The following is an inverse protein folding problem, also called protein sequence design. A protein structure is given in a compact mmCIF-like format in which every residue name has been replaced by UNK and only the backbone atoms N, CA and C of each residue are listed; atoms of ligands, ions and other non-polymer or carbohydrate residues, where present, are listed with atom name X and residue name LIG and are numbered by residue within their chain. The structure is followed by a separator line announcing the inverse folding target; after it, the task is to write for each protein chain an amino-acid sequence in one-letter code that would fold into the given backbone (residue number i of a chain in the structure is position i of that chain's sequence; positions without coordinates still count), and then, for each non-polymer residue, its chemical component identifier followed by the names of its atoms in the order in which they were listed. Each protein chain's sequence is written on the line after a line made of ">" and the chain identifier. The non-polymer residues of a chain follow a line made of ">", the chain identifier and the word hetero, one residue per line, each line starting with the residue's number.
data_IF_532752334823
#
_entry.id   IF_532752334823
#
_cell.length_a   1.000
_cell.length_b   1.000
_cell.length_c   1.000
_cell.angle_alpha   90.00
_cell.angle_beta   90.00
_cell.angle_gamma   90.00
#
_symmetry.space_group_name_H-M   'P 1'
#
loop_
_entity.id
_entity.type
_entity.pdbx_description
1 polymer ?
#
# COMPACT_ATOMS: atom_id res chain seq x y z
N UNK A 1 21.98 21.49 12.31
CA UNK A 1 22.51 20.19 12.08
C UNK A 1 23.46 20.77 13.13
N UNK A 2 23.35 19.35 13.34
CA UNK A 2 24.99 19.28 14.70
C UNK A 2 25.76 18.10 14.16
N UNK A 3 26.98 18.54 13.94
CA UNK A 3 28.08 17.32 13.24
C UNK A 3 28.80 17.37 15.04
N UNK A 4 29.21 15.97 14.88
CA UNK A 4 30.06 14.87 15.78
C UNK A 4 31.19 14.15 15.44
N UNK A 5 32.40 14.84 15.74
CA UNK A 5 33.76 14.30 15.31
C UNK A 5 33.62 13.11 16.69
N UNK A 6 34.70 12.19 16.58
CA UNK A 6 34.67 11.68 17.83
C UNK A 6 33.72 10.95 18.44
N UNK A 7 32.59 11.32 17.86
CA UNK A 7 31.30 11.18 18.92
C UNK A 7 31.59 9.48 19.77
N UNK A 8 31.49 9.64 20.89
CA UNK A 8 30.67 8.71 21.59
C UNK A 8 29.34 8.44 22.26
N UNK A 9 28.36 7.24 21.78
CA UNK A 9 27.11 7.01 22.03
C UNK A 9 27.51 6.14 23.72
N UNK A 10 26.46 7.00 24.97
CA UNK A 10 26.65 6.51 25.79
C UNK A 10 24.84 6.48 26.11
N UNK A 11 24.71 4.95 27.08
CA UNK A 11 24.04 4.83 28.06
C UNK A 11 23.92 4.97 29.43
N UNK A 12 23.15 5.28 30.05
CA UNK A 12 23.03 5.74 31.20
C UNK A 12 24.66 6.06 32.05
N UNK A 13 25.46 6.82 31.26
CA UNK A 13 27.04 6.72 31.27
C UNK A 13 27.88 6.02 31.11
N UNK A 14 27.26 4.56 29.98
CA UNK A 14 28.05 3.83 29.46
C UNK A 14 28.10 3.74 28.64
N UNK A 15 29.71 4.07 27.36
CA UNK A 15 30.13 4.25 26.73
C UNK A 15 29.94 2.78 25.23
N UNK A 16 29.06 2.65 24.90
CA UNK A 16 28.30 1.70 24.11
C UNK A 16 28.83 1.97 22.38
N UNK A 17 29.05 2.90 22.01
CA UNK A 17 29.34 2.87 20.24
C UNK A 17 30.33 3.85 20.29
N UNK A 18 31.46 4.02 19.46
CA UNK A 18 32.27 5.13 18.81
C UNK A 18 32.00 5.02 17.87
N UNK A 19 32.34 6.76 16.93
CA UNK A 19 32.03 6.91 15.31
C UNK A 19 32.84 7.84 15.13
N UNK A 20 34.00 7.95 14.35
CA UNK A 20 34.39 8.75 13.84
C UNK A 20 33.80 10.09 13.54
N UNK A 21 33.03 9.80 12.81
CA UNK A 21 31.99 10.83 12.32
C UNK A 21 30.40 10.12 12.29
N UNK A 22 29.95 10.99 12.87
CA UNK A 22 28.33 11.11 13.03
C UNK A 22 27.85 12.33 12.58
N UNK A 23 26.54 12.71 12.01
CA UNK A 23 25.70 14.30 11.55
C UNK A 23 24.05 13.17 11.58
N UNK A 24 23.12 13.96 12.58
CA UNK A 24 22.03 14.15 12.44
C UNK A 24 21.47 15.29 12.09
N UNK A 25 20.15 15.24 11.61
CA UNK A 25 19.15 16.60 11.30
C UNK A 25 18.70 16.83 12.44
N UNK A 26 18.29 18.22 12.96
CA UNK A 26 17.93 18.77 13.81
C UNK A 26 16.25 19.64 13.27
N UNK A 27 15.14 19.33 13.51
CA UNK A 27 13.61 19.31 12.79
C UNK A 27 13.51 20.41 12.38
N UNK A 28 14.51 21.66 12.49
CA UNK A 28 14.82 23.37 11.81
C UNK A 28 15.01 23.15 10.50
N UNK A 29 15.58 22.00 9.99
CA UNK A 29 16.88 22.14 9.05
C UNK A 29 16.27 21.78 7.59
N UNK A 30 17.08 22.20 6.47
CA UNK A 30 16.59 21.82 4.98
C UNK A 30 16.96 20.15 5.21
N UNK A 31 16.38 19.37 4.27
CA UNK A 31 16.45 17.89 4.08
C UNK A 31 17.55 17.56 3.50
N UNK A 32 18.63 16.94 4.45
CA UNK A 32 20.19 16.46 3.91
C UNK A 32 20.26 15.01 3.93
N UNK A 33 21.06 14.08 2.87
CA UNK A 33 21.62 12.99 3.48
C UNK A 33 22.48 13.16 4.03
N UNK A 34 22.24 11.49 4.71
CA UNK A 34 22.93 10.91 5.76
C UNK A 34 22.59 9.89 6.44
N UNK A 35 23.63 9.21 7.46
CA UNK A 35 22.86 7.91 8.52
C UNK A 35 22.04 8.36 9.06
N UNK A 36 20.41 7.12 9.19
CA UNK A 36 19.58 7.55 10.51
C UNK A 36 19.83 6.79 11.53
N UNK A 37 19.54 7.00 12.50
CA UNK A 37 19.27 6.38 13.57
C UNK A 37 19.62 4.29 13.11
N UNK A 38 20.61 3.50 13.82
CA UNK A 38 20.26 2.02 13.45
C UNK A 38 19.64 1.77 14.52
N UNK A 39 18.73 0.30 13.98
CA UNK A 39 17.79 -0.25 14.34
C UNK A 39 18.45 -1.59 14.91
N UNK A 40 18.33 -2.17 15.81
CA UNK A 40 18.46 -3.33 16.82
C UNK A 40 17.36 -3.86 16.75
N UNK A 41 17.32 -5.18 16.39
CA UNK A 41 16.17 -5.99 16.98
C UNK A 41 16.16 -7.66 16.86
N UNK A 42 15.82 -8.04 17.33
CA UNK A 42 15.95 -9.81 17.90
C UNK A 42 14.18 -10.27 17.55
N UNK A 43 14.37 -11.03 16.72
CA UNK A 43 13.58 -12.53 15.96
C UNK A 43 13.99 -13.51 16.59
N UNK A 44 13.32 -15.08 16.48
CA UNK A 44 13.34 -16.50 16.56
C UNK A 44 13.60 -16.52 14.78
N UNK A 45 13.07 -16.09 13.91
CA UNK A 45 13.71 -16.65 12.58
C UNK A 45 14.78 -15.79 12.07
N UNK A 46 15.03 -14.53 12.39
CA UNK A 46 16.66 -13.83 12.07
C UNK A 46 17.52 -13.66 12.86
N UNK A 47 17.12 -14.26 14.46
CA UNK A 47 18.16 -14.07 15.31
C UNK A 47 18.59 -12.56 15.29
N UNK A 48 19.05 -11.66 15.82
CA UNK A 48 19.63 -10.34 16.53
C UNK A 48 20.17 -9.76 14.95
N UNK A 49 19.30 -9.06 14.67
CA UNK A 49 19.33 -7.62 13.31
C UNK A 49 20.13 -6.60 13.93
N UNK A 50 20.67 -5.97 13.12
CA UNK A 50 21.02 -4.75 12.56
C UNK A 50 20.62 -4.01 11.31
N UNK A 51 20.08 -3.17 11.06
CA UNK A 51 19.57 -2.07 10.36
C UNK A 51 20.43 -0.84 10.24
N UNK A 52 21.26 -0.75 9.44
CA UNK A 52 21.47 0.43 9.10
C UNK A 52 21.34 1.69 7.51
N UNK A 53 20.19 2.52 7.87
CA UNK A 53 19.33 3.04 6.97
C UNK A 53 20.45 4.92 6.77
N UNK A 54 20.43 4.50 5.16
CA UNK A 54 20.97 5.83 5.25
C UNK A 54 20.33 6.24 3.90
N UNK A 55 19.74 7.49 3.79
CA UNK A 55 18.60 8.72 3.66
C UNK A 55 19.28 9.50 2.84
N UNK A 56 19.01 9.45 1.62
CA UNK A 56 19.31 10.22 0.25
C UNK A 56 18.24 11.53 -0.11
N UNK A 57 18.27 12.79 0.46
CA UNK A 57 17.70 13.65 0.21
C UNK A 57 18.05 14.28 -1.45
N UNK A 58 17.74 13.37 -2.45
CA UNK A 58 17.31 13.69 -3.71
C UNK A 58 17.24 15.03 -4.24
N UNK A 59 16.38 15.82 -3.68
CA UNK A 59 15.83 17.06 -4.04
C UNK A 59 14.92 17.32 -3.10
N UNK A 60 14.45 18.33 -3.13
CA UNK A 60 12.94 19.37 -2.19
C UNK A 60 11.58 17.77 -2.56
N UNK A 61 11.66 17.54 -3.40
CA UNK A 61 10.13 16.75 -3.47
C UNK A 61 10.31 15.17 -2.87
N UNK A 62 11.38 14.65 -3.66
CA UNK A 62 12.61 13.55 -3.91
C UNK A 62 13.33 12.81 -2.69
N UNK A 63 13.11 11.42 -2.33
CA UNK A 63 13.84 10.86 -1.70
C UNK A 63 14.68 9.44 -1.83
N UNK A 64 15.39 9.03 -0.84
CA UNK A 64 15.44 7.57 -1.40
C UNK A 64 16.59 7.19 0.50
N UNK A 65 15.73 5.62 1.25
CA UNK A 65 15.94 5.70 2.05
C UNK A 65 16.73 4.41 1.14
N UNK A 66 17.94 3.90 1.47
CA UNK A 66 18.44 2.45 1.22
C UNK A 66 19.25 2.31 2.91
N UNK A 67 18.56 0.62 3.38
CA UNK A 67 18.64 0.44 5.00
C UNK A 67 19.15 -1.49 4.75
N UNK A 68 20.24 -1.38 4.70
CA UNK A 68 20.87 -2.93 4.87
C UNK A 68 20.34 -3.75 6.48
N UNK A 69 19.86 -4.76 6.59
CA UNK A 69 19.85 -5.35 7.51
C UNK A 69 20.79 -6.76 7.15
N UNK A 70 21.55 -6.78 8.46
CA UNK A 70 22.62 -7.56 9.03
C UNK A 70 21.56 -8.17 9.92
N UNK A 71 21.57 -9.69 9.91
CA UNK A 71 21.54 -10.51 10.50
C UNK A 71 22.69 -11.73 11.29
N UNK A 72 22.08 -12.37 12.11
CA UNK A 72 23.34 -12.91 13.15
C UNK A 72 23.00 -14.81 12.13
N UNK A 73 21.64 -14.83 12.01
CA UNK A 73 21.74 -16.14 10.61
C UNK A 73 22.46 -16.02 9.68
N UNK A 74 22.96 -15.08 9.50
CA UNK A 74 24.00 -14.90 8.17
C UNK A 74 23.02 -14.55 6.54
N UNK A 75 22.35 -13.66 6.92
CA UNK A 75 21.42 -13.20 5.70
C UNK A 75 21.81 -11.58 5.41
N UNK A 76 21.91 -11.03 4.54
CA UNK A 76 21.70 -10.27 4.18
C UNK A 76 20.38 -9.66 3.57
N UNK A 77 19.59 -8.26 3.88
CA UNK A 77 18.03 -7.65 3.29
C UNK A 77 18.79 -6.68 2.93
N UNK A 78 18.94 -6.17 2.15
CA UNK A 78 18.96 -4.69 1.21
C UNK A 78 17.57 -4.47 1.07
N UNK A 79 17.00 -3.76 1.55
CA UNK A 79 15.96 -2.90 1.85
C UNK A 79 15.95 -1.16 0.99
N UNK A 80 14.85 -1.02 0.15
CA UNK A 80 14.83 0.53 -0.32
C UNK A 80 13.59 1.56 -0.38
N UNK A 81 13.58 2.64 0.01
CA UNK A 81 12.42 2.86 0.58
C UNK A 81 12.73 4.34 -0.71
N UNK A 82 11.54 4.71 -1.63
CA UNK A 82 11.64 5.87 -2.11
C UNK A 82 10.16 6.82 -2.31
N UNK A 83 10.38 7.85 -2.52
CA UNK A 83 9.24 8.76 -1.94
C UNK A 83 9.73 9.74 -2.89
N UNK A 84 8.61 10.06 -3.63
CA UNK A 84 8.42 11.33 -4.55
C UNK A 84 7.17 12.61 -4.25
N UNK A 85 7.30 13.65 -4.54
CA UNK A 85 5.68 14.05 -4.76
C UNK A 85 6.30 15.45 -6.39
N UNK A 86 5.13 15.39 -6.83
CA UNK A 86 4.98 15.68 -8.19
C UNK A 86 3.89 16.60 -8.09
N UNK A 87 3.84 17.77 -9.36
CA UNK A 87 3.27 18.87 -9.44
C UNK A 87 1.44 17.77 -9.32
N UNK A 88 0.96 17.10 -10.09
CA UNK A 88 0.07 16.01 -9.85
C UNK A 88 -0.33 14.89 -8.65
N UNK A 89 0.53 14.66 -8.18
CA UNK A 89 0.05 13.79 -6.85
C UNK A 89 1.31 13.39 -6.85
N UNK A 90 1.57 12.04 -5.91
CA UNK A 90 2.84 11.65 -5.10
C UNK A 90 2.81 10.19 -4.74
N UNK A 91 3.77 9.71 -5.02
CA UNK A 91 3.85 7.91 -4.88
C UNK A 91 5.17 8.06 -4.06
N UNK A 92 4.86 6.55 -3.75
CA UNK A 92 5.87 5.93 -2.52
C UNK A 92 5.99 4.23 -2.76
N UNK A 93 7.13 4.22 -2.48
CA UNK A 93 7.75 2.63 -2.70
C UNK A 93 8.84 2.33 -1.78
N UNK A 94 8.42 0.77 -1.38
CA UNK A 94 9.37 0.09 -0.62
C UNK A 94 9.52 -1.06 -1.59
N UNK A 95 11.10 -1.42 -1.42
CA UNK A 95 10.96 -3.19 -2.23
C UNK A 95 12.27 -3.69 -1.52
N UNK A 96 12.33 -5.14 -1.13
CA UNK A 96 13.69 -5.37 -0.54
C UNK A 96 14.13 -6.82 -1.38
N UNK A 97 15.38 -7.17 -1.08
CA UNK A 97 15.67 -8.27 -1.78
C UNK A 97 17.00 -8.80 -0.76
N UNK A 98 16.97 -10.36 -0.81
CA UNK A 98 18.07 -10.88 -0.08
C UNK A 98 17.92 -12.45 -0.67
N UNK A 99 19.40 -12.57 -0.50
CA UNK A 99 19.65 -13.99 -0.72
C UNK A 99 20.41 -14.70 -0.01
N UNK A 100 19.68 -15.99 0.10
CA UNK A 100 19.25 -16.54 1.06
C UNK A 100 19.55 -18.26 0.68
N UNK A 101 19.53 -19.14 1.55
CA UNK A 101 19.63 -20.64 1.54
C UNK A 101 18.16 -21.30 1.56
N UNK A 102 17.64 -21.09 0.10
CA UNK A 102 16.45 -22.55 -0.03
C UNK A 102 15.79 -23.60 1.39
N UNK A 103 15.02 -23.52 1.93
CA UNK A 103 14.35 -23.93 2.89
C UNK A 103 12.98 -25.27 2.30
N UNK A 104 13.25 -26.26 2.73
CA UNK A 104 12.19 -27.29 3.12
C UNK A 104 10.80 -27.05 4.02
N UNK A 105 10.11 -27.88 3.54
CA UNK A 105 8.91 -27.24 4.40
C UNK A 105 9.01 -27.77 5.95
N UNK A 106 9.65 -28.64 6.05
CA UNK A 106 10.44 -28.54 8.18
C UNK A 106 11.36 -27.13 8.22
N UNK A 107 11.44 -26.56 7.73
CA UNK A 107 12.21 -25.04 7.47
C UNK A 107 13.66 -25.45 7.74
N UNK A 108 14.29 -26.44 7.61
CA UNK A 108 15.58 -26.88 7.34
C UNK A 108 16.17 -26.27 5.72
N UNK A 109 17.68 -25.30 6.18
CA UNK A 109 18.43 -25.35 5.47
C UNK A 109 18.79 -26.05 4.10
N UNK A 110 18.37 -26.07 2.64
CA UNK A 110 19.11 -26.52 1.49
C UNK A 110 20.08 -26.41 1.15
N UNK A 111 20.89 -26.68 0.48
CA UNK A 111 22.25 -25.82 -0.44
C UNK A 111 21.89 -25.34 -1.55
N UNK A 112 20.73 -25.12 -1.83
CA UNK A 112 20.41 -24.23 -3.08
C UNK A 112 20.28 -23.04 -2.46
N UNK A 113 20.71 -22.17 -3.33
CA UNK A 113 19.97 -21.03 -3.06
C UNK A 113 19.05 -19.95 -4.05
N UNK A 114 18.17 -19.16 -2.88
CA UNK A 114 17.17 -18.10 -3.71
C UNK A 114 17.48 -16.88 -3.60
N UNK A 115 16.89 -16.06 -4.53
CA UNK A 115 16.28 -14.90 -4.57
C UNK A 115 15.11 -14.73 -3.54
N UNK A 116 14.82 -13.89 -2.76
CA UNK A 116 13.42 -13.48 -2.23
C UNK A 116 13.50 -11.91 -1.71
N UNK A 117 12.31 -11.85 -1.99
CA UNK A 117 11.93 -9.93 -2.06
C UNK A 117 10.16 -9.71 -1.47
N UNK A 118 10.50 -8.13 -1.65
CA UNK A 118 8.83 -8.01 -1.83
C UNK A 118 9.15 -6.15 -2.13
N UNK A 119 7.57 -5.88 -2.95
CA UNK A 119 7.57 -4.59 -3.46
C UNK A 119 6.08 -4.12 -2.64
N UNK A 120 6.63 -3.12 -2.19
CA UNK A 120 4.94 -2.34 -2.11
C UNK A 120 4.97 -0.89 -2.20
N UNK A 121 4.51 -0.61 -3.21
CA UNK A 121 4.46 0.96 -3.95
C UNK A 121 2.44 1.14 -4.19
N UNK A 122 2.85 2.74 -3.52
CA UNK A 122 1.33 3.51 -3.83
C UNK A 122 1.48 4.76 -4.76
N UNK A 123 0.01 4.93 -5.56
CA UNK A 123 0.62 6.30 -5.96
C UNK A 123 -0.56 6.67 -6.14
N UNK A 124 -0.92 8.32 -6.13
CA UNK A 124 -2.16 9.23 -6.43
C UNK A 124 -1.65 10.69 -7.37
N UNK A 125 -2.68 10.65 -8.55
CA UNK A 125 -2.45 11.57 -9.08
C UNK A 125 -3.85 12.05 -9.33
N UNK A 126 -3.55 13.44 -9.25
CA UNK A 126 -4.97 14.16 -9.79
C UNK A 126 -4.58 14.76 -10.94
N UNK A 127 -5.84 14.36 -12.05
CA UNK A 127 -5.55 14.12 -13.41
C UNK A 127 -6.60 16.12 -13.90
N UNK A 128 -7.05 16.05 -13.05
CA UNK A 128 -8.18 17.65 -12.71
C UNK A 128 -8.81 17.57 -11.59
N UNK A 129 -9.75 18.73 -11.67
CA UNK A 129 -10.53 18.50 -10.52
C UNK A 129 -11.85 17.81 -10.26
N UNK A 130 -11.55 16.53 -10.86
CA UNK A 130 -12.80 16.00 -11.22
C UNK A 130 -11.89 14.45 -10.80
N UNK A 131 -11.22 14.07 -11.59
CA UNK A 131 -10.37 12.98 -11.98
C UNK A 131 -9.22 12.46 -11.64
N UNK A 132 -9.39 11.29 -11.03
CA UNK A 132 -7.64 10.79 -10.01
C UNK A 132 -7.74 9.50 -10.65
N UNK A 133 -6.56 9.70 -10.62
CA UNK A 133 -5.70 7.85 -11.23
C UNK A 133 -4.86 7.49 -9.56
N UNK A 134 -5.01 6.01 -9.43
CA UNK A 134 -4.12 5.42 -8.46
C UNK A 134 -3.78 4.12 -8.46
N UNK A 135 -2.68 3.60 -7.87
CA UNK A 135 -2.38 2.63 -7.85
C UNK A 135 -2.14 1.50 -5.93
N UNK A 136 -2.03 0.84 -5.70
CA UNK A 136 -1.71 0.34 -5.17
C UNK A 136 -0.93 -1.26 -5.11
N UNK A 137 0.00 -1.48 -4.98
CA UNK A 137 0.78 -2.75 -5.21
C UNK A 137 1.57 -3.16 -4.15
N UNK A 138 1.18 -4.20 -4.16
CA UNK A 138 2.06 -5.51 -3.04
C UNK A 138 2.32 -6.87 -3.38
N UNK A 139 3.06 -7.28 -3.55
CA UNK A 139 3.67 -8.55 -4.21
C UNK A 139 4.86 -8.80 -3.21
N UNK A 140 5.29 -10.56 -3.21
CA UNK A 140 6.05 -10.95 -3.00
C UNK A 140 6.35 -12.16 -3.18
N UNK A 141 7.76 -12.36 -3.33
CA UNK A 141 8.20 -13.56 -4.18
C UNK A 141 7.86 -15.25 -3.43
N UNK A 142 7.54 -15.22 -2.43
CA UNK A 142 7.00 -16.40 -2.00
C UNK A 142 5.94 -15.97 -0.25
N UNK A 143 4.96 -16.94 -0.03
CA UNK A 143 3.79 -16.27 0.89
C UNK A 143 4.73 -16.51 2.10
N UNK A 144 5.68 -16.74 2.61
CA UNK A 144 6.30 -16.88 3.79
C UNK A 144 7.30 -15.53 3.94
N UNK A 145 7.59 -14.60 3.18
CA UNK A 145 8.79 -14.10 2.88
C UNK A 145 8.44 -12.87 4.02
N UNK A 146 7.25 -12.07 3.79
CA UNK A 146 6.88 -10.95 4.81
C UNK A 146 7.11 -11.10 6.29
N UNK A 147 6.55 -12.59 6.40
CA UNK A 147 6.28 -12.64 7.83
C UNK A 147 7.58 -12.67 8.69
N UNK A 148 8.53 -13.92 8.22
CA UNK A 148 10.05 -13.88 8.02
C UNK A 148 10.61 -12.94 8.63
N UNK A 149 10.56 -11.81 7.96
CA UNK A 149 11.41 -10.56 7.41
C UNK A 149 10.41 -9.46 8.45
N UNK A 150 9.48 -9.67 9.66
CA UNK A 150 8.38 -8.60 9.72
C UNK A 150 8.58 -7.16 8.88
N UNK A 151 7.79 -7.40 7.78
CA UNK A 151 7.50 -6.33 6.90
C UNK A 151 6.05 -6.26 6.97
N UNK A 152 5.29 -7.40 6.87
CA UNK A 152 3.68 -7.13 7.53
C UNK A 152 3.03 -8.32 7.74
N UNK A 153 2.12 -8.49 8.20
CA UNK A 153 1.49 -9.70 8.82
C UNK A 153 0.11 -9.80 8.05
N UNK A 154 -0.08 -9.19 7.24
CA UNK A 154 -0.91 -9.41 6.34
C UNK A 154 -1.32 -10.90 5.65
N UNK A 155 -2.81 -11.91 5.45
CA UNK A 155 -2.84 -12.96 5.23
C UNK A 155 -2.46 -12.81 2.87
N UNK A 156 -3.20 -11.51 3.24
CA UNK A 156 -3.47 -11.45 1.47
C UNK A 156 -2.96 -10.22 1.01
N UNK A 157 -2.27 -10.11 0.06
CA UNK A 157 -1.89 -8.69 -0.59
C UNK A 157 -2.54 -8.39 -1.32
N UNK A 158 -2.51 -7.36 -1.76
CA UNK A 158 -3.95 -6.81 -2.58
C UNK A 158 -3.48 -5.54 -3.21
N UNK A 159 -2.98 -5.78 -4.44
CA UNK A 159 -2.79 -4.83 -5.74
C UNK A 159 -4.05 -4.28 -6.17
N UNK A 160 -3.84 -3.20 -6.72
CA UNK A 160 -5.21 -2.35 -7.18
C UNK A 160 -4.64 -1.22 -8.47
N UNK A 161 -5.25 -0.62 -9.37
CA UNK A 161 -5.38 0.23 -10.02
C UNK A 161 -6.24 0.70 -10.49
N UNK A 162 -6.33 1.88 -10.67
CA UNK A 162 -7.84 2.52 -10.19
C UNK A 162 -7.90 4.18 -11.03
N UNK A 163 -9.16 4.59 -11.72
CA UNK A 163 -9.39 5.68 -12.05
C UNK A 163 -10.90 6.41 -11.65
N UNK A 164 -10.93 7.32 -10.93
CA UNK A 164 -12.29 7.96 -10.46
C UNK A 164 -12.42 8.63 -10.67
N UNK A 165 -13.36 9.27 -10.51
CA UNK A 165 -14.33 10.59 -11.01
C UNK A 165 -15.49 11.22 -9.88
N UNK A 166 -15.29 12.23 -9.44
CA UNK A 166 -16.41 13.19 -8.88
C UNK A 166 -16.70 14.32 -9.62
N UNK A 167 -18.11 14.13 -9.72
CA UNK A 167 -18.44 15.84 -10.53
C UNK A 167 -19.64 16.18 -10.01
N UNK A 168 -20.03 16.95 -9.03
CA UNK A 168 -21.47 17.47 -8.77
C UNK A 168 -21.97 16.59 -7.56
N UNK A 169 -23.00 15.92 -8.13
CA UNK A 169 -23.49 14.85 -7.52
C UNK A 169 -23.49 13.24 -8.08
N UNK A 170 -22.10 13.13 -9.37
CA UNK A 170 -21.46 11.70 -10.00
C UNK A 170 -20.49 11.42 -9.36
N UNK A 171 -20.52 9.91 -9.20
CA UNK A 171 -19.60 9.77 -9.57
C UNK A 171 -19.38 8.45 -10.22
N UNK A 172 -17.71 7.92 -10.51
CA UNK A 172 -17.12 6.90 -11.94
C UNK A 172 -16.28 6.32 -11.17
N UNK A 173 -15.96 4.97 -11.40
CA UNK A 173 -15.06 4.31 -10.71
C UNK A 173 -14.66 3.19 -12.25
N UNK A 174 -12.84 2.79 -12.37
CA UNK A 174 -12.42 1.83 -12.98
C UNK A 174 -11.25 1.15 -12.24
N UNK A 175 -11.46 0.11 -11.58
CA UNK A 175 -10.69 -0.54 -11.12
C UNK A 175 -10.32 -1.93 -11.64
N UNK A 176 -8.94 -2.29 -11.10
CA UNK A 176 -8.48 -3.79 -11.78
C UNK A 176 -8.19 -3.84 -9.89
N UNK A 177 -7.99 -5.18 -9.59
CA UNK A 177 -7.45 -6.08 -8.52
C UNK A 177 -6.95 -7.19 -8.81
N UNK A 178 -5.93 -7.49 -8.48
CA UNK A 178 -4.84 -8.33 -8.03
C UNK A 178 -4.77 -9.08 -6.75
N UNK A 179 -4.84 -10.53 -6.09
CA UNK A 179 -4.78 -10.80 -4.84
C UNK A 179 -3.44 -11.46 -5.29
N UNK A 180 -3.00 -12.37 -3.50
CA UNK A 180 -1.56 -13.12 -3.66
C UNK A 180 -2.26 -13.21 -1.94
N UNK A 181 -2.43 -14.72 -1.67
CA UNK A 181 -2.71 -15.26 -0.62
C UNK A 181 -1.62 -15.82 -0.09
N UNK A 182 -1.37 -15.23 1.36
CA UNK A 182 0.05 -15.59 1.69
C UNK A 182 0.45 -16.96 3.10
N UNK A 183 -1.28 -17.81 3.02
CA UNK A 183 -0.85 -19.18 3.41
C UNK A 183 -0.49 -20.12 2.85
N UNK A 184 0.30 -21.13 3.21
CA UNK A 184 1.04 -22.56 2.47
C UNK A 184 -0.54 -22.89 1.40
N UNK A 185 -1.61 -23.12 2.38
CA UNK A 185 -2.88 -23.88 2.08
C UNK A 185 -3.78 -23.28 0.67
N UNK A 186 -3.33 -21.85 0.57
CA UNK A 186 -4.06 -20.80 -0.64
C UNK A 186 -3.70 -21.39 -1.75
N UNK A 187 -4.61 -21.34 -2.33
CA UNK A 187 -4.37 -21.53 -3.99
C UNK A 187 -4.32 -20.61 -5.12
N UNK A 188 -3.42 -20.02 -5.12
CA UNK A 188 -3.49 -19.13 -6.69
C UNK A 188 -3.90 -19.12 -7.42
N UNK A 189 -4.68 -20.51 -8.24
CA UNK A 189 -5.11 -20.67 -9.16
C UNK A 189 -6.29 -20.46 -9.41
N UNK A 190 -7.26 -20.48 -7.99
CA UNK A 190 -9.11 -19.97 -7.47
C UNK A 190 -8.72 -18.92 -7.23
N UNK A 191 -7.56 -17.58 -6.84
CA UNK A 191 -7.37 -16.40 -6.72
C UNK A 191 -8.23 -15.69 -8.01
N UNK A 192 -9.27 -15.19 -8.18
CA UNK A 192 -9.57 -13.97 -8.76
C UNK A 192 -8.51 -13.09 -9.30
N UNK A 193 -8.51 -12.94 -10.62
CA UNK A 193 -8.39 -11.32 -11.34
C UNK A 193 -9.27 -10.66 -11.15
N UNK A 194 -10.18 -9.12 -10.47
CA UNK A 194 -11.18 -8.69 -10.99
C UNK A 194 -10.96 -7.40 -12.02
N UNK A 195 -10.96 -7.51 -13.36
CA UNK A 195 -10.80 -6.70 -14.22
C UNK A 195 -11.74 -6.76 -15.92
N UNK A 196 -12.59 -5.46 -15.47
CA UNK A 196 -12.35 -4.57 -15.15
C UNK A 196 -13.57 -4.65 -13.55
N UNK A 197 -13.71 -3.63 -12.55
CA UNK A 197 -14.88 -3.01 -11.76
C UNK A 197 -15.00 -1.80 -12.17
N UNK A 198 -16.55 -1.74 -12.68
CA UNK A 198 -16.87 -0.48 -13.19
C UNK A 198 -17.90 0.09 -12.25
N UNK A 199 -17.77 1.40 -11.59
CA UNK A 199 -19.16 1.66 -10.53
C UNK A 199 -19.44 3.20 -11.46
N UNK A 200 -20.39 3.46 -10.99
CA UNK A 200 -21.32 4.46 -11.29
C UNK A 200 -22.29 4.97 -10.47
N UNK A 201 -22.01 5.99 -10.19
CA UNK A 201 -23.29 6.33 -9.16
C UNK A 201 -23.81 7.88 -9.79
N UNK A 202 -25.23 8.21 -9.94
CA UNK A 202 -25.13 9.33 -10.16
C UNK A 202 -26.55 9.75 -9.44
N UNK A 203 -26.95 11.23 -9.10
CA UNK A 203 -28.16 12.27 -8.89
C UNK A 203 -28.91 12.43 -9.80
N UNK A 204 -30.14 12.00 -10.53
CA UNK A 204 -30.74 12.53 -11.16
C UNK A 204 -31.90 13.83 -10.66
N UNK A 205 -31.48 14.42 -11.21
CA UNK A 205 -32.76 15.88 -11.14
C UNK A 205 -33.98 15.60 -12.33
N UNK A 206 -34.98 15.96 -12.37
CA UNK A 206 -35.78 15.99 -13.01
C UNK A 206 -36.82 16.96 -13.04
N UNK A 207 -36.72 18.37 -13.95
CA UNK A 207 -38.31 19.22 -13.63
C UNK A 207 -39.28 18.87 -13.67
N UNK A 208 -39.14 17.65 -13.77
CA UNK A 208 -40.93 16.84 -14.38
C UNK A 208 -41.43 16.11 -13.11
N UNK A 209 -40.33 15.48 -12.14
CA UNK A 209 -40.83 15.03 -11.09
C UNK A 209 -40.60 15.55 -9.70
N UNK A 210 -41.32 15.93 -8.51
CA UNK A 210 -40.87 16.73 -7.55
C UNK A 210 -40.24 16.04 -6.52
N UNK A 211 -38.98 15.22 -6.84
CA UNK A 211 -38.38 14.00 -6.65
C UNK A 211 -37.10 14.11 -6.73
N UNK A 212 -36.14 13.29 -5.58
CA UNK A 212 -34.74 12.94 -5.92
C UNK A 212 -34.68 11.10 -6.55
N UNK A 213 -33.83 11.08 -7.74
CA UNK A 213 -33.50 9.37 -7.86
C UNK A 213 -31.93 9.60 -8.09
N UNK A 214 -31.89 8.72 -7.29
CA UNK A 214 -30.18 8.33 -7.22
C UNK A 214 -30.24 6.79 -7.92
N UNK A 215 -29.48 6.56 -8.62
CA UNK A 215 -29.23 5.62 -9.83
C UNK A 215 -27.86 5.46 -10.01
N UNK A 216 -27.81 4.05 -9.16
CA UNK A 216 -26.47 3.30 -9.23
C UNK A 216 -26.42 2.26 -9.87
N UNK A 217 -24.97 2.03 -10.88
CA UNK A 217 -24.10 0.78 -11.63
C UNK A 217 -23.12 0.63 -11.14
N UNK A 218 -22.87 -1.17 -11.79
CA UNK A 218 -21.70 -1.60 -10.91
C UNK A 218 -21.64 -2.95 -12.33
N UNK A 219 -20.58 -2.66 -12.65
CA UNK A 219 -20.27 -4.19 -13.29
C UNK A 219 -18.83 -4.97 -13.79
N UNK A 220 -18.40 -6.01 -13.18
CA UNK A 220 -17.44 -6.92 -12.40
C UNK A 220 -17.03 -7.82 -13.53
N UNK A 221 -16.17 -8.13 -13.89
CA UNK A 221 -15.50 -9.70 -14.90
C UNK A 221 -14.74 -10.11 -13.57
N UNK A 222 -14.78 -11.39 -13.31
CA UNK A 222 -13.81 -12.35 -12.15
C UNK A 222 -13.24 -13.09 -13.29
N UNK A 223 -12.03 -13.14 -13.38
CA UNK A 223 -11.13 -14.46 -14.13
C UNK A 223 -10.08 -14.81 -13.37
N UNK A 224 -10.21 -16.60 -13.27
CA UNK A 224 -9.59 -17.16 -12.87
C UNK A 224 -8.39 -18.25 -13.78
N UNK A 225 -7.53 -18.61 -13.05
CA UNK A 225 -6.39 -19.58 -13.56
C UNK A 225 -8.01 -21.13 -13.43
N UNK A 226 -7.57 -21.29 -12.13
CA UNK A 226 -8.39 -22.62 -11.98
C UNK A 226 -9.71 -22.27 -11.84
N UNK A 227 -10.57 -22.75 -12.21
CA UNK A 227 -12.23 -22.15 -11.99
C UNK A 227 -13.16 -21.81 -13.24
N UNK A 228 -14.06 -21.14 -12.44
CA UNK A 228 -14.97 -20.47 -13.60
C UNK A 228 -15.31 -18.85 -13.52
N UNK A 229 -14.90 -18.46 -14.64
CA UNK A 229 -15.01 -16.71 -14.81
C UNK A 229 -16.07 -16.67 -14.90
N UNK A 230 -16.32 -15.24 -13.96
CA UNK A 230 -17.94 -14.76 -13.53
C UNK A 230 -17.56 -13.18 -13.84
N UNK A 231 -19.47 -12.45 -14.49
CA UNK A 231 -19.30 -11.48 -14.96
C UNK A 231 -20.34 -11.14 -14.44
N UNK A 232 -20.64 -9.76 -13.91
CA UNK A 232 -21.76 -9.37 -13.07
C UNK A 232 -22.11 -8.29 -13.42
N UNK A 233 -23.54 -7.81 -13.60
CA UNK A 233 -23.86 -6.37 -13.98
C UNK A 233 -24.88 -6.14 -13.08
N UNK A 234 -24.97 -5.44 -12.64
CA UNK A 234 -25.81 -4.84 -10.98
C UNK A 234 -26.59 -3.47 -11.27
N UNK A 235 -27.64 -3.08 -11.23
CA UNK A 235 -28.54 -1.48 -11.83
C UNK A 235 -29.32 -1.36 -10.27
N UNK A 236 -29.34 -0.42 -9.67
CA UNK A 236 -30.04 -0.30 -8.24
C UNK A 236 -30.70 1.44 -8.50
N UNK A 237 -31.87 1.71 -8.32
CA UNK A 237 -32.20 2.90 -8.29
C UNK A 237 -33.41 3.18 -7.07
N UNK A 238 -33.47 4.16 -6.48
CA UNK A 238 -33.75 5.07 -5.36
C UNK A 238 -34.80 5.86 -5.65
N UNK A 239 -35.66 6.31 -5.31
CA UNK A 239 -36.29 7.41 -5.59
C UNK A 239 -37.02 8.27 -4.38
N UNK A 240 -36.84 9.22 -3.96
CA UNK A 240 -37.23 9.51 -3.20
C UNK A 240 -37.85 10.78 -3.30
N UNK A 241 -39.51 11.37 -2.89
CA UNK A 241 -40.34 12.29 -3.08
C UNK A 241 -40.58 13.05 -1.56
N UNK A 242 -40.21 13.93 -1.12
CA UNK A 242 -40.84 14.97 0.03
C UNK A 242 -41.67 15.52 -0.29
N UNK A 243 -42.48 15.59 1.04
CA UNK A 243 -43.82 16.05 0.89
C UNK A 243 -43.41 17.04 2.27
N UNK A 244 -43.67 17.97 2.41
CA UNK A 244 -43.77 19.37 3.11
C UNK A 244 -45.42 19.51 3.51
N UNK A 245 -46.03 19.36 4.94
CA UNK A 245 -47.35 19.96 5.33
C UNK A 245 -47.15 21.10 5.56
N UNK A 246 -48.55 22.36 5.69
CA UNK A 246 -48.75 23.35 6.27
C UNK A 246 -48.17 23.62 7.49
N UNK A 247 -47.50 22.47 8.20
CA UNK A 247 -47.16 22.68 9.50
C UNK A 247 -45.91 22.97 9.94
N UNK A 248 -45.04 22.14 8.91
CA UNK A 248 -43.46 22.47 8.14
C UNK A 248 -42.77 21.11 8.66
N UNK A 249 -43.82 19.93 8.79
CA UNK A 249 -42.92 18.43 8.93
C UNK A 249 -42.95 18.23 7.32
N UNK A 250 -41.57 17.51 6.96
CA UNK A 250 -40.98 16.30 6.01
C UNK A 250 -41.49 15.38 6.05
N UNK A 251 -42.33 14.50 5.16
CA UNK A 251 -42.20 13.21 4.72
C UNK A 251 -41.99 12.92 3.34
N UNK A 252 -41.31 11.33 3.37
CA UNK A 252 -40.42 11.04 2.24
C UNK A 252 -41.31 10.00 1.96
N UNK A 253 -41.62 9.74 0.46
CA UNK A 253 -42.58 8.49 -0.19
C UNK A 253 -41.32 8.14 -0.53
N UNK A 254 -40.24 6.37 -0.47
CA UNK A 254 -39.31 6.21 -1.21
C UNK A 254 -39.94 5.06 -1.90
N UNK A 255 -39.27 4.46 -3.07
CA UNK A 255 -38.97 3.79 -3.79
C UNK A 255 -37.82 3.02 -4.60
N UNK A 256 -37.35 1.96 -4.13
CA UNK A 256 -36.28 0.87 -4.36
C UNK A 256 -36.33 -0.52 -5.42
N UNK A 257 -35.65 0.02 -6.40
CA UNK A 257 -35.69 -1.39 -7.50
C UNK A 257 -34.01 -1.76 -7.57
N UNK A 258 -34.02 -3.25 -7.98
CA UNK A 258 -32.46 -3.61 -7.39
C UNK A 258 -32.79 -5.12 -8.43
#
# INVERSE_FOLDING_TARGET
>A
EVEYRHATLEVFGIPIAYTPYFRHVDSLTQRKSGFLAPKLDSSSELGSTLQIPYFWAIDRERDLTFSPIITSEHELVLVGEYRALTELGGYHGEASLTYTDKRNDNNDRLREKEIRGHVDALGRFDIDQTWRWGFDLSRTTDDTYLSRYDFNGEDTLTSSLFAEGIWGRHFAAASVFAFQGLNVDDDPGTTPLVAPLLEYSAWLNSERLSGRVQFDASAVSLYRRDGFDSRRLSLDGNLQIPYMDNLGSIYALTANLG
#
